data_IF_950843240350
#
_entry.id   IF_950843240350
#
_cell.length_a   1.000
_cell.length_b   1.000
_cell.length_c   1.000
_cell.angle_alpha   90.00
_cell.angle_beta   90.00
_cell.angle_gamma   90.00
#
_symmetry.space_group_name_H-M   'P 1'
#
loop_
_entity.id
_entity.type
_entity.pdbx_description
1 polymer ?
#
# COMPACT_ATOMS: atom_id res chain seq x y z
N UNK A 1 19.95 12.26 -10.64
CA UNK A 1 19.06 11.35 -9.92
C UNK A 1 20.40 10.52 -8.64
N UNK A 2 20.39 10.68 -7.73
CA UNK A 2 21.51 10.24 -6.76
C UNK A 2 21.01 8.67 -6.30
N UNK A 3 21.98 7.84 -6.43
CA UNK A 3 21.64 6.34 -5.80
C UNK A 3 22.06 5.99 -4.36
N UNK A 4 21.69 6.23 -3.31
CA UNK A 4 22.01 5.63 -1.71
C UNK A 4 21.71 4.33 -0.99
N UNK A 5 22.73 3.64 -1.33
CA UNK A 5 22.51 2.30 -1.16
C UNK A 5 23.14 2.19 0.69
N UNK A 6 23.52 3.01 1.25
CA UNK A 6 24.36 2.99 2.71
C UNK A 6 23.31 3.91 3.70
N UNK A 7 23.17 3.68 5.00
CA UNK A 7 22.33 4.85 5.89
C UNK A 7 23.37 6.07 5.98
N UNK A 8 25.02 5.41 6.43
CA UNK A 8 25.63 6.75 6.63
C UNK A 8 25.40 7.87 5.17
N UNK A 9 25.52 7.18 4.16
CA UNK A 9 25.40 8.23 2.53
C UNK A 9 24.21 8.89 2.87
N UNK A 10 22.99 8.17 3.14
CA UNK A 10 21.50 8.87 3.08
C UNK A 10 21.60 9.94 4.27
N UNK A 11 22.10 9.78 5.66
CA UNK A 11 22.25 10.48 6.73
C UNK A 11 22.73 12.12 6.36
N UNK A 12 23.70 11.54 5.68
CA UNK A 12 24.78 12.95 5.48
C UNK A 12 23.76 13.62 4.23
N UNK A 13 23.43 13.04 3.24
CA UNK A 13 22.45 13.88 2.24
C UNK A 13 21.57 14.37 3.41
N UNK A 14 20.70 13.90 3.85
CA UNK A 14 19.13 14.17 4.35
C UNK A 14 19.48 15.56 5.81
N UNK A 15 20.77 15.31 6.47
CA UNK A 15 21.25 16.58 7.43
C UNK A 15 21.30 17.94 6.23
N UNK A 16 21.93 17.83 5.05
CA UNK A 16 22.73 18.79 4.45
C UNK A 16 21.05 19.47 3.68
N UNK A 17 20.03 19.02 3.29
CA UNK A 17 19.08 19.17 2.41
C UNK A 17 17.77 19.86 4.14
N UNK A 18 17.82 19.29 5.20
CA UNK A 18 17.54 20.11 6.10
C UNK A 18 18.40 21.23 6.54
N UNK A 19 19.61 21.80 6.63
CA UNK A 19 19.76 22.53 6.93
C UNK A 19 19.91 23.84 5.74
N UNK A 20 19.62 23.09 4.69
CA UNK A 20 19.35 23.99 3.86
C UNK A 20 17.48 24.40 3.94
N UNK A 21 16.76 23.94 4.82
CA UNK A 21 15.47 24.42 5.05
C UNK A 21 14.51 23.74 3.59
N UNK A 22 15.24 22.45 2.94
CA UNK A 22 14.36 21.76 2.04
C UNK A 22 13.38 20.44 3.05
N UNK A 23 12.00 21.11 1.95
CA UNK A 23 10.92 20.00 2.23
C UNK A 23 11.47 18.48 1.93
N UNK A 24 11.07 17.81 2.63
CA UNK A 24 11.41 16.67 1.91
C UNK A 24 10.53 15.63 1.88
N UNK A 25 10.12 15.03 0.68
CA UNK A 25 8.87 14.04 0.07
C UNK A 25 9.07 12.42 -0.13
N UNK A 26 8.86 11.51 0.63
CA UNK A 26 9.40 10.38 0.52
C UNK A 26 7.78 9.70 -0.17
N UNK A 27 8.68 8.64 -0.30
CA UNK A 27 7.42 7.47 -1.22
C UNK A 27 8.15 6.14 -1.16
N UNK A 28 7.64 5.49 0.08
CA UNK A 28 8.59 4.38 0.18
C UNK A 28 7.93 2.58 -0.70
N UNK A 29 8.66 2.44 -1.36
CA UNK A 29 8.25 1.44 -2.22
C UNK A 29 9.08 -0.12 -1.93
N UNK A 30 8.32 -1.29 -2.99
CA UNK A 30 9.04 -2.29 -3.09
C UNK A 30 9.98 -2.38 -4.45
N UNK A 31 10.02 -1.80 -4.84
CA UNK A 31 10.72 -1.46 -6.48
C UNK A 31 9.24 -2.59 -7.45
N UNK A 32 9.91 -3.30 -9.00
CA UNK A 32 8.99 -3.18 -9.38
C UNK A 32 7.67 -2.18 -9.84
N UNK A 33 8.35 -1.37 -10.28
CA UNK A 33 7.29 -0.02 -10.25
C UNK A 33 6.51 0.24 -11.69
N UNK A 34 5.27 0.64 -11.40
CA UNK A 34 4.43 0.78 -12.35
C UNK A 34 3.84 2.11 -12.31
N UNK A 35 2.48 2.77 -13.00
CA UNK A 35 1.98 3.95 -13.42
C UNK A 35 1.42 4.83 -11.97
N UNK A 36 1.05 3.20 -11.13
CA UNK A 36 0.23 3.91 -9.68
C UNK A 36 1.62 4.38 -9.04
N UNK A 37 2.87 3.83 -9.25
CA UNK A 37 4.05 4.14 -7.97
C UNK A 37 4.56 5.71 -8.54
N UNK A 38 4.20 5.42 -9.78
CA UNK A 38 4.29 6.89 -10.43
C UNK A 38 3.84 8.10 -10.39
N UNK A 39 2.59 8.04 -10.03
CA UNK A 39 1.83 8.69 -9.54
C UNK A 39 1.94 9.23 -8.13
N UNK A 40 1.98 8.52 -7.11
CA UNK A 40 2.66 9.17 -5.84
C UNK A 40 4.14 10.10 -6.35
N UNK A 41 4.83 9.54 -6.73
CA UNK A 41 6.24 10.28 -7.15
C UNK A 41 5.71 11.69 -7.64
N UNK A 42 4.87 11.92 -8.18
CA UNK A 42 4.80 12.97 -9.26
C UNK A 42 3.45 13.82 -7.56
N UNK A 43 3.00 13.11 -7.15
CA UNK A 43 2.23 14.16 -6.10
C UNK A 43 3.61 14.41 -4.89
N UNK A 44 4.38 13.47 -4.46
CA UNK A 44 5.54 14.02 -3.87
C UNK A 44 6.36 15.15 -4.31
N UNK A 45 6.59 15.04 -5.82
CA UNK A 45 7.46 16.38 -6.20
C UNK A 45 6.53 17.37 -6.18
N UNK A 46 5.35 17.35 -6.42
CA UNK A 46 4.19 18.65 -5.92
C UNK A 46 4.16 19.27 -4.87
N UNK A 47 4.81 18.45 -4.18
CA UNK A 47 4.66 19.05 -2.06
C UNK A 47 5.89 18.92 -1.88
N UNK A 48 7.19 18.55 -2.36
CA UNK A 48 8.34 18.70 -1.62
C UNK A 48 9.78 19.26 -2.76
N UNK A 49 10.38 19.89 -1.80
CA UNK A 49 11.95 20.02 -2.90
C UNK A 49 12.48 18.95 -3.17
N UNK A 50 12.40 18.10 -2.64
CA UNK A 50 13.43 17.00 -2.36
C UNK A 50 12.54 15.59 -2.81
N UNK A 51 13.32 14.77 -3.36
CA UNK A 51 11.76 13.67 -3.52
C UNK A 51 12.78 12.51 -3.36
N UNK A 52 12.50 11.48 -2.48
CA UNK A 52 13.22 10.55 -1.81
C UNK A 52 12.11 8.89 -2.21
N UNK A 53 12.32 8.00 -2.85
CA UNK A 53 11.70 6.77 -3.32
C UNK A 53 13.11 6.04 -3.00
N UNK A 54 12.18 4.93 -1.62
CA UNK A 54 13.25 3.72 -1.19
C UNK A 54 12.30 2.62 -2.35
N UNK A 55 13.65 1.77 -2.19
CA UNK A 55 13.33 0.53 -3.18
C UNK A 55 13.41 -0.38 -2.29
N UNK A 56 13.14 -1.10 -1.51
CA UNK A 56 12.69 -2.15 -0.82
C UNK A 56 12.19 -3.33 -0.56
N UNK A 57 12.73 -4.53 -0.66
CA UNK A 57 12.07 -5.83 -0.74
C UNK A 57 11.99 -6.47 0.50
N UNK A 58 11.20 -5.30 1.54
CA UNK A 58 11.23 -5.96 2.85
C UNK A 58 10.68 -7.12 3.86
N UNK A 59 11.95 -8.24 4.09
CA UNK A 59 11.69 -9.09 4.39
C UNK A 59 10.74 -9.31 5.74
N UNK A 60 11.08 -8.61 6.13
CA UNK A 60 9.68 -8.38 7.72
C UNK A 60 8.33 -8.52 7.78
N UNK A 61 7.92 -8.30 6.76
CA UNK A 61 6.31 -7.71 5.89
C UNK A 61 5.82 -9.20 5.05
N UNK A 62 7.20 -9.88 5.19
CA UNK A 62 6.58 -11.63 3.90
C UNK A 62 6.26 -12.71 4.89
N UNK A 63 5.08 -13.03 5.16
CA UNK A 63 4.25 -14.11 5.87
C UNK A 63 4.81 -15.26 5.25
N UNK A 64 5.62 -15.68 3.82
CA UNK A 64 5.87 -16.60 3.20
C UNK A 64 7.23 -16.50 2.35
N UNK A 65 8.06 -17.12 2.81
CA UNK A 65 9.18 -17.11 1.94
C UNK A 65 9.61 -17.33 0.64
N UNK A 66 8.62 -18.32 -0.54
CA UNK A 66 8.61 -18.26 -1.27
C UNK A 66 7.83 -17.43 -1.96
N UNK A 67 7.05 -16.34 -1.36
CA UNK A 67 6.65 -15.35 -2.26
C UNK A 67 7.67 -14.05 -2.04
N UNK A 68 8.75 -13.81 -0.77
CA UNK A 68 9.71 -12.91 -0.62
C UNK A 68 10.96 -13.19 -1.98
N UNK A 69 10.94 -14.60 -2.40
CA UNK A 69 11.81 -15.27 -3.18
C UNK A 69 11.89 -14.96 -4.90
N UNK A 70 10.65 -15.02 -4.93
CA UNK A 70 9.99 -14.97 -6.44
C UNK A 70 9.50 -13.26 -6.20
N UNK A 71 9.30 -12.20 -5.49
CA UNK A 71 9.22 -10.81 -5.38
C UNK A 71 10.24 -10.08 -6.95
N UNK A 72 9.03 -9.30 -8.02
CA UNK A 72 10.16 -9.39 -8.51
C UNK A 72 11.29 -7.69 -8.27
N UNK A 73 12.52 -7.98 -8.89
CA UNK A 73 13.66 -7.03 -8.64
C UNK A 73 14.42 -6.57 -9.78
N UNK A 74 13.53 -5.27 -10.11
CA UNK A 74 14.06 -4.52 -11.39
C UNK A 74 14.62 -2.81 -11.13
N UNK A 75 15.31 -3.01 -9.75
CA UNK A 75 15.95 -1.92 -9.84
C UNK A 75 16.62 -0.69 -10.79
N UNK A 76 17.23 -1.47 -11.78
CA UNK A 76 17.71 -0.49 -13.21
C UNK A 76 16.93 -0.06 -13.98
N UNK A 77 15.59 -0.68 -13.93
CA UNK A 77 13.99 -0.55 -14.92
C UNK A 77 13.71 0.41 -14.15
N UNK A 78 14.02 0.54 -12.80
CA UNK A 78 13.02 1.27 -11.89
C UNK A 78 13.29 2.80 -11.46
N UNK A 79 15.07 2.69 -11.39
CA UNK A 79 15.86 3.97 -11.72
C UNK A 79 15.44 4.86 -12.99
N UNK A 80 15.49 4.62 -13.87
CA UNK A 80 15.32 4.66 -15.23
C UNK A 80 13.84 5.52 -15.33
N UNK A 81 12.97 4.84 -14.93
CA UNK A 81 11.42 5.40 -14.65
C UNK A 81 11.39 6.68 -13.87
N UNK A 82 11.92 6.20 -12.76
CA UNK A 82 12.57 7.24 -11.13
C UNK A 82 12.97 8.64 -12.10
N UNK A 83 13.73 8.35 -12.87
CA UNK A 83 14.81 9.73 -13.43
C UNK A 83 13.87 10.48 -14.31
N UNK A 84 13.13 9.50 -15.02
CA UNK A 84 12.33 10.49 -16.02
C UNK A 84 10.90 11.62 -15.13
N UNK A 85 10.91 11.31 -14.05
CA UNK A 85 9.62 11.54 -12.70
C UNK A 85 10.37 12.75 -11.87
N UNK A 86 11.77 12.86 -12.24
CA UNK A 86 12.61 13.97 -11.38
C UNK A 86 12.69 13.74 -9.80
N UNK A 87 13.49 12.71 -9.96
CA UNK A 87 13.30 11.92 -8.47
C UNK A 87 14.71 12.47 -8.07
N UNK A 88 14.96 12.82 -6.89
CA UNK A 88 16.23 13.19 -6.75
C UNK A 88 17.26 12.13 -5.83
N UNK A 89 16.49 10.87 -5.30
CA UNK A 89 17.36 10.27 -4.69
C UNK A 89 16.73 8.48 -4.40
N UNK A 90 17.19 7.87 -5.04
CA UNK A 90 17.01 6.75 -4.55
C UNK A 90 17.79 5.97 -3.91
N UNK A 91 16.82 5.62 -2.68
CA UNK A 91 17.16 4.58 -1.36
C UNK A 91 16.93 3.38 -1.68
N UNK A 92 18.00 2.47 -1.85
CA UNK A 92 18.20 0.84 -2.48
C UNK A 92 19.04 0.32 -1.35
N UNK A 93 19.09 0.41 -0.19
CA UNK A 93 19.79 -0.44 0.95
C UNK A 93 19.58 -1.73 0.79
N UNK A 94 20.06 -3.01 1.12
CA UNK A 94 20.41 -4.24 1.26
C UNK A 94 19.71 -4.78 2.59
N UNK A 95 18.94 -5.95 2.86
CA UNK A 95 19.01 -6.43 3.88
C UNK A 95 19.11 -6.00 5.11
N UNK A 96 20.85 -6.49 4.75
CA UNK A 96 21.66 -6.27 5.65
C UNK A 96 22.43 -5.00 6.53
N UNK A 97 22.15 -4.05 5.18
CA UNK A 97 22.09 -2.46 6.13
C UNK A 97 20.91 -2.42 6.66
N UNK A 98 19.86 -2.56 6.55
CA UNK A 98 18.67 -2.22 7.22
C UNK A 98 18.00 -3.22 8.50
N UNK A 99 18.48 -4.48 8.37
CA UNK A 99 18.36 -5.09 9.63
C UNK A 99 19.81 -5.82 9.44
N UNK A 100 21.01 -5.35 10.39
CA UNK A 100 22.31 -5.41 10.40
C UNK A 100 22.61 -6.88 11.41
N UNK A 101 21.59 -7.13 12.50
CA UNK A 101 21.50 -8.09 13.28
C UNK A 101 20.16 -9.21 12.98
N UNK A 102 19.79 -9.36 12.05
CA UNK A 102 18.53 -10.05 11.01
C UNK A 102 17.64 -10.11 12.17
N UNK A 103 15.89 -10.34 11.48
CA UNK A 103 14.91 -10.33 11.89
C UNK A 103 14.68 -10.82 13.37
N UNK A 104 15.05 -12.12 13.57
CA UNK A 104 14.75 -12.36 15.37
C UNK A 104 15.04 -11.73 16.66
N UNK A 105 15.73 -10.64 16.22
CA UNK A 105 15.57 -9.80 17.36
C UNK A 105 15.64 -8.65 17.24
N UNK A 106 14.71 -8.14 16.06
CA UNK A 106 14.46 -6.65 15.71
C UNK A 106 13.43 -5.94 15.97
N UNK A 107 13.99 -4.82 17.25
CA UNK A 107 13.14 -3.60 17.68
C UNK A 107 11.60 -3.92 16.10
N UNK A 108 10.07 -3.85 17.00
CA UNK A 108 9.63 -3.96 15.53
C UNK A 108 8.49 -2.92 16.39
N UNK A 109 7.47 -2.46 15.68
CA UNK A 109 6.26 -1.17 15.72
C UNK A 109 5.07 -2.17 14.76
N UNK A 110 4.03 -2.05 16.18
CA UNK A 110 2.88 -2.80 15.53
C UNK A 110 1.71 -1.87 16.34
N UNK A 111 0.81 -1.70 15.36
CA UNK A 111 -0.24 -0.92 15.42
C UNK A 111 -1.58 -1.54 16.37
N UNK A 112 -1.74 -1.92 17.20
CA UNK A 112 -2.49 -2.77 17.82
C UNK A 112 -3.90 -2.59 17.59
N UNK A 113 -5.24 -3.83 17.62
CA UNK A 113 -6.44 -3.47 16.62
C UNK A 113 -6.24 -3.97 15.13
N UNK A 114 -5.82 -2.85 14.64
CA UNK A 114 -5.64 -2.54 12.81
C UNK A 114 -4.76 -3.61 12.33
N UNK A 115 -4.01 -4.04 13.05
CA UNK A 115 -2.45 -4.88 12.60
C UNK A 115 -2.90 -6.32 13.08
N UNK A 116 -3.75 -6.80 12.99
CA UNK A 116 -4.71 -7.78 13.31
C UNK A 116 -5.90 -8.44 13.01
N UNK A 117 -6.63 -7.00 12.74
CA UNK A 117 -7.85 -7.48 11.31
C UNK A 117 -7.11 -7.66 10.05
N UNK A 118 -8.76 -8.42 9.36
CA UNK A 118 -8.35 -8.58 7.67
C UNK A 118 -7.89 -9.47 7.33
N UNK A 119 -6.92 -8.63 6.41
CA UNK A 119 -5.48 -9.17 5.90
C UNK A 119 -4.25 -9.04 6.90
N UNK A 120 -4.39 -8.44 8.45
CA UNK A 120 -3.49 -8.97 9.76
C UNK A 120 -3.80 -10.57 10.12
N UNK A 121 -4.97 -10.29 10.13
CA UNK A 121 -5.68 -12.27 10.36
C UNK A 121 -4.86 -13.27 9.86
N UNK A 122 -5.31 -13.01 8.68
CA UNK A 122 -5.01 -14.13 7.22
C UNK A 122 -3.20 -13.59 7.35
N UNK A 123 -2.79 -12.98 7.28
CA UNK A 123 -0.95 -12.60 6.88
C UNK A 123 -0.78 -12.20 8.58
N UNK A 124 -0.45 -13.06 9.58
CA UNK A 124 0.42 -12.45 10.91
C UNK A 124 1.35 -11.94 10.14
N UNK A 125 2.02 -10.82 11.16
CA UNK A 125 3.08 -10.50 11.50
C UNK A 125 3.21 -9.24 9.94
N UNK A 126 2.44 -9.32 8.96
CA UNK A 126 2.32 -8.68 7.73
C UNK A 126 2.92 -7.30 8.29
N UNK A 127 1.48 -6.37 8.96
CA UNK A 127 1.70 -5.12 9.16
C UNK A 127 2.47 -4.71 10.22
N UNK A 128 3.18 -5.29 11.21
CA UNK A 128 3.86 -5.34 11.79
C UNK A 128 5.42 -4.95 11.28
N UNK A 129 5.69 -5.59 10.67
CA UNK A 129 6.77 -5.78 8.98
C UNK A 129 6.57 -4.21 8.38
N UNK A 130 5.06 -4.13 7.86
CA UNK A 130 5.40 -2.70 7.48
C UNK A 130 5.17 -1.33 8.37
N UNK A 131 4.70 -1.11 9.39
CA UNK A 131 4.75 -0.59 10.20
C UNK A 131 6.37 -0.20 10.86
N UNK A 132 7.25 -1.69 10.98
CA UNK A 132 8.91 -1.50 11.34
C UNK A 132 9.24 -0.61 10.49
N UNK A 133 9.24 -1.04 9.05
CA UNK A 133 9.77 -0.48 7.64
C UNK A 133 9.72 1.01 8.01
N UNK A 134 8.25 1.34 7.50
CA UNK A 134 8.01 2.82 7.64
C UNK A 134 8.53 3.55 8.53
N UNK A 135 8.54 2.96 9.82
CA UNK A 135 9.21 3.80 10.83
C UNK A 135 10.58 3.99 10.82
N UNK A 136 11.52 3.22 10.60
CA UNK A 136 12.77 2.94 10.15
C UNK A 136 12.85 4.07 8.85
N UNK A 137 11.62 4.24 7.83
CA UNK A 137 12.42 4.82 6.96
C UNK A 137 12.02 6.21 7.43
N UNK A 138 11.19 6.85 8.17
CA UNK A 138 10.98 8.04 9.17
C UNK A 138 11.46 8.71 9.26
N UNK A 139 12.37 7.79 10.66
CA UNK A 139 13.94 8.29 11.14
C UNK A 139 14.60 8.73 10.62
N UNK A 140 15.27 8.02 9.25
CA UNK A 140 16.16 8.15 7.99
C UNK A 140 15.90 8.95 7.47
N UNK A 141 15.04 9.36 7.07
CA UNK A 141 14.76 10.38 5.70
C UNK A 141 14.37 11.55 6.73
N UNK A 142 13.80 11.27 7.88
CA UNK A 142 12.92 12.88 7.89
C UNK A 142 11.93 13.66 7.27
N UNK A 143 11.21 12.77 6.62
CA UNK A 143 10.32 13.63 6.04
C UNK A 143 9.36 14.08 6.32
N UNK A 144 9.27 15.58 5.64
CA UNK A 144 7.66 16.64 5.93
C UNK A 144 6.40 15.81 5.10
N UNK A 145 6.60 15.53 3.96
CA UNK A 145 5.34 14.78 3.42
C UNK A 145 6.09 13.10 3.41
N UNK A 146 5.24 11.85 3.15
CA UNK A 146 5.14 10.73 2.81
C UNK A 146 4.01 10.33 1.99
N UNK A 147 4.16 9.78 0.48
CA UNK A 147 2.90 9.70 0.07
C UNK A 147 2.66 8.01 -0.14
N UNK A 148 1.58 8.07 -0.08
CA UNK A 148 0.79 6.26 -0.24
C UNK A 148 -0.20 6.16 -0.76
N UNK A 149 -0.36 4.96 -1.36
CA UNK A 149 -1.31 4.78 -2.24
C UNK A 149 -2.56 3.91 -1.74
N UNK A 150 -3.99 4.78 -2.06
CA UNK A 150 -4.80 4.53 -1.30
C UNK A 150 -5.67 2.92 -1.64
N UNK A 151 -4.98 2.17 -2.26
CA UNK A 151 -5.27 1.00 -2.82
C UNK A 151 -4.69 -0.20 -1.64
N UNK A 152 -3.76 0.17 -1.06
CA UNK A 152 -3.73 -0.45 0.32
C UNK A 152 -4.35 0.03 1.51
N UNK A 153 -5.75 -0.07 1.37
CA UNK A 153 -6.34 0.91 2.46
C UNK A 153 -6.44 0.66 3.68
N UNK A 154 -5.55 -0.81 3.94
CA UNK A 154 -5.79 -0.91 5.57
C UNK A 154 -4.09 -0.17 6.35
N UNK A 155 -3.43 -0.65 4.69
CA UNK A 155 -1.79 -0.43 5.28
C UNK A 155 -1.77 1.39 5.56
N UNK A 156 -2.41 2.22 4.73
CA UNK A 156 -2.65 3.65 4.62
C UNK A 156 -3.17 3.84 5.98
N UNK A 157 -4.27 3.13 6.67
CA UNK A 157 -4.84 3.62 7.91
C UNK A 157 -3.98 2.86 9.12
N UNK A 158 -3.25 2.31 8.82
CA UNK A 158 -2.10 1.80 10.56
C UNK A 158 -1.23 2.70 10.33
N UNK A 159 -0.66 3.14 8.89
CA UNK A 159 0.24 4.35 8.75
C UNK A 159 0.07 5.68 9.59
N UNK A 160 -1.14 5.60 9.14
CA UNK A 160 -2.04 7.29 9.50
C UNK A 160 -2.19 7.18 11.11
N UNK A 161 -2.43 6.17 11.65
CA UNK A 161 -2.54 5.70 12.93
C UNK A 161 -1.40 5.82 13.62
N UNK A 162 -0.25 4.83 13.03
CA UNK A 162 1.00 4.83 14.05
C UNK A 162 1.91 6.68 13.50
N UNK A 163 1.85 7.60 12.75
CA UNK A 163 1.95 8.83 12.57
C UNK A 163 1.53 9.36 13.75
N UNK A 164 0.22 9.60 13.93
CA UNK A 164 -0.59 10.13 15.16
C UNK A 164 -0.24 9.62 16.55
N UNK A 165 -0.55 8.16 16.90
CA UNK A 165 0.25 7.87 18.28
C UNK A 165 1.53 7.99 18.46
N UNK A 166 2.45 8.04 17.82
CA UNK A 166 4.07 7.90 17.77
C UNK A 166 4.51 9.70 17.83
N UNK A 167 3.50 10.79 17.48
CA UNK A 167 3.92 11.71 17.34
C UNK A 167 4.91 12.61 16.55
N UNK A 168 4.85 11.19 15.00
CA UNK A 168 5.44 11.46 13.81
C UNK A 168 5.28 13.19 13.59
N UNK A 169 6.00 13.96 13.34
CA UNK A 169 5.78 15.50 12.58
C UNK A 169 5.58 14.84 10.72
N UNK A 170 4.84 14.24 10.19
CA UNK A 170 4.94 14.01 8.92
C UNK A 170 3.14 14.10 8.38
N UNK A 171 2.98 14.60 7.50
CA UNK A 171 1.99 14.53 6.88
C UNK A 171 1.94 13.85 5.82
N UNK A 172 1.22 12.65 5.86
CA UNK A 172 0.68 11.48 5.05
C UNK A 172 -0.03 11.31 4.45
N UNK A 173 0.15 11.88 2.81
CA UNK A 173 -0.67 11.88 1.77
C UNK A 173 -1.38 10.78 1.10
N UNK A 174 -2.18 10.33 1.09
CA UNK A 174 -3.61 9.16 0.48
C UNK A 174 -3.49 9.57 -1.13
N UNK A 175 -3.02 8.85 -1.84
CA UNK A 175 -3.41 9.20 -3.35
C UNK A 175 -3.93 8.17 -4.18
N UNK A 176 -4.79 8.37 -4.61
CA UNK A 176 -6.59 7.59 -5.35
C UNK A 176 -5.91 6.64 -6.17
N UNK A 177 -6.35 5.03 -6.06
CA UNK A 177 -6.09 4.44 -6.91
C UNK A 177 -6.13 4.70 -8.22
N UNK A 178 -4.74 4.08 -8.88
CA UNK A 178 -4.55 4.41 -10.34
C UNK A 178 -5.05 2.99 -11.03
N UNK A 179 -6.00 3.04 -11.99
CA UNK A 179 -6.79 2.13 -12.69
C UNK A 179 -6.38 1.92 -14.44
N UNK A 180 -6.32 0.65 -14.66
CA UNK A 180 -6.36 0.43 -16.17
C UNK A 180 -8.06 1.27 -17.20
N UNK A 181 -8.00 1.28 -18.17
CA UNK A 181 -8.84 1.83 -18.78
C UNK A 181 -10.17 1.29 -18.34
N UNK A 182 -10.30 -0.41 -17.96
CA UNK A 182 -10.93 -1.35 -18.02
C UNK A 182 -11.79 -1.47 -16.34
N UNK A 183 -10.79 -0.48 -15.90
CA UNK A 183 -11.05 -0.36 -14.09
C UNK A 183 -10.08 -1.30 -13.42
N UNK A 184 -9.54 -1.96 -14.10
CA UNK A 184 -8.43 -3.21 -13.05
C UNK A 184 -7.46 -2.10 -12.20
N UNK A 185 -7.52 -2.13 -10.92
CA UNK A 185 -5.84 -1.39 -10.12
C UNK A 185 -4.74 -2.00 -10.84
N UNK A 186 -4.13 -0.73 -10.54
CA UNK A 186 -2.31 -1.24 -11.07
C UNK A 186 -1.98 -1.93 -9.70
N UNK A 187 -1.19 -3.11 -9.99
CA UNK A 187 -0.30 -3.62 -9.16
C UNK A 187 0.67 -4.00 -9.54
N UNK A 188 1.85 -4.62 -9.10
CA UNK A 188 2.91 -5.49 -9.28
C UNK A 188 2.88 -7.18 -10.01
N UNK A 189 1.19 -7.36 -9.39
CA UNK A 189 1.13 -9.04 -8.72
C UNK A 189 0.23 -8.62 -10.36
N UNK A 190 -0.34 -7.89 -11.34
CA UNK A 190 -0.79 -7.90 -12.07
C UNK A 190 -0.07 -8.89 -13.51
N UNK A 191 1.37 -8.64 -13.48
CA UNK A 191 2.31 -9.30 -13.93
C UNK A 191 2.07 -10.76 -13.85
N UNK A 192 1.81 -11.45 -13.02
CA UNK A 192 1.19 -12.79 -12.52
C UNK A 192 0.17 -13.50 -13.72
N UNK A 193 -0.33 -12.95 -14.56
CA UNK A 193 -1.78 -12.83 -14.87
C UNK A 193 -1.37 -13.56 -16.20
N UNK A 194 -2.10 -14.08 -16.94
CA UNK A 194 -2.03 -14.81 -18.46
C UNK A 194 -2.80 -13.44 -19.26
N UNK A 195 -2.83 -13.66 -20.59
CA UNK A 195 -3.29 -12.66 -21.18
C UNK A 195 -5.10 -13.33 -21.04
N UNK A 196 -5.51 -14.46 -21.16
CA UNK A 196 -6.75 -14.45 -20.76
C UNK A 196 -7.56 -14.24 -19.30
N UNK A 197 -6.42 -14.84 -18.68
CA UNK A 197 -6.90 -14.08 -16.97
C UNK A 197 -6.92 -12.26 -16.42
N UNK A 198 -6.08 -11.52 -17.43
CA UNK A 198 -6.19 -10.46 -17.57
C UNK A 198 -7.58 -9.62 -18.07
N UNK A 199 -7.99 -10.59 -19.07
CA UNK A 199 -9.28 -10.25 -19.78
C UNK A 199 -10.68 -10.09 -18.51
N UNK A 200 -10.13 -11.43 -17.26
CA UNK A 200 -11.32 -11.64 -16.50
C UNK A 200 -11.16 -10.94 -15.39
N UNK A 201 -9.79 -9.97 -14.92
CA UNK A 201 -9.64 -9.43 -13.70
C UNK A 201 -10.31 -8.19 -13.53
N UNK A 202 -10.64 -7.46 -14.68
CA UNK A 202 -11.86 -6.52 -14.35
C UNK A 202 -13.25 -6.58 -13.43
N UNK A 203 -13.46 -7.62 -13.67
CA UNK A 203 -14.79 -8.34 -12.91
C UNK A 203 -14.69 -7.83 -11.17
N UNK A 204 -13.22 -7.80 -10.83
CA UNK A 204 -13.36 -7.56 -9.25
C UNK A 204 -14.14 -6.31 -8.96
N UNK A 205 -13.35 -5.38 -9.78
CA UNK A 205 -13.55 -3.97 -9.45
C UNK A 205 -15.24 -3.73 -9.85
N UNK A 206 -15.87 -4.24 -10.99
CA UNK A 206 -17.01 -4.24 -11.10
C UNK A 206 -17.96 -4.67 -10.62
N UNK A 207 -17.67 -5.64 -9.94
CA UNK A 207 -18.31 -6.38 -8.57
C UNK A 207 -17.97 -5.14 -7.23
N UNK A 208 -17.25 -4.67 -6.70
CA UNK A 208 -17.03 -3.57 -6.07
C UNK A 208 -18.04 -2.35 -5.95
N UNK A 209 -17.68 -1.97 -7.75
CA UNK A 209 -18.81 -0.90 -7.38
C UNK A 209 -20.25 -1.41 -7.60
N UNK A 210 -20.69 -2.33 -7.82
CA UNK A 210 -21.79 -2.74 -7.36
C UNK A 210 -22.26 -3.21 -5.75
N UNK A 211 -21.51 -3.83 -5.46
CA UNK A 211 -21.15 -3.82 -3.46
C UNK A 211 -21.62 -1.79 -3.23
N UNK A 212 -20.54 -1.40 -3.83
CA UNK A 212 -20.99 0.01 -3.10
C UNK A 212 -22.00 0.60 -3.72
N UNK A 213 -22.61 0.47 -4.77
CA UNK A 213 -23.79 0.97 -5.11
C UNK A 213 -25.02 0.68 -4.33
N UNK A 214 -25.16 -0.64 -4.00
CA UNK A 214 -25.90 -0.93 -2.98
C UNK A 214 -25.84 -0.38 -1.95
N UNK A 215 -24.45 -0.16 -0.89
CA UNK A 215 -24.85 0.56 -0.16
C UNK A 215 -24.91 2.56 -0.27
N UNK A 216 -24.56 2.75 -1.33
CA UNK A 216 -25.16 4.12 -1.55
C UNK A 216 -26.97 4.21 -1.58
N UNK A 217 -27.27 3.42 -2.06
CA UNK A 217 -28.82 3.18 -2.17
C UNK A 217 -29.13 3.03 -0.71
N UNK A 218 -28.45 2.49 0.04
CA UNK A 218 -29.16 2.91 1.60
C UNK A 218 -29.62 1.66 1.88
N UNK A 219 -28.82 -0.18 1.31
CA UNK A 219 -29.17 -1.34 1.94
C UNK A 219 -27.73 -1.17 2.92
N UNK A 220 -28.48 -2.44 3.80
CA UNK A 220 -27.52 -2.37 4.94
C UNK A 220 -27.07 -3.88 5.32
N UNK A 221 -27.96 -4.87 4.72
CA UNK A 221 -27.68 -6.22 4.97
C UNK A 221 -26.88 -6.84 4.62
N UNK A 222 -25.58 -6.31 5.35
CA UNK A 222 -24.02 -6.45 4.93
C UNK A 222 -23.65 -7.68 4.40
N UNK A 223 -24.27 -9.01 5.24
CA UNK A 223 -24.01 -10.47 4.59
C UNK A 223 -24.53 -10.61 3.14
N UNK A 224 -25.82 -10.26 2.98
CA UNK A 224 -26.39 -10.42 2.16
C UNK A 224 -25.52 -9.62 0.37
N UNK A 225 -25.17 -8.45 0.83
CA UNK A 225 -24.16 -7.87 -0.36
C UNK A 225 -23.06 -8.47 -0.35
N UNK A 226 -22.26 -9.08 0.76
CA UNK A 226 -21.10 -9.81 0.66
C UNK A 226 -21.58 -11.34 -0.07
N UNK A 227 -22.88 -11.99 0.36
CA UNK A 227 -22.79 -13.42 -0.34
C UNK A 227 -23.14 -13.39 -1.65
N UNK A 228 -23.67 -12.39 -2.17
CA UNK A 228 -24.26 -11.83 -4.13
C UNK A 228 -23.10 -11.66 -4.45
N UNK A 229 -22.19 -10.58 -3.77
CA UNK A 229 -20.43 -10.59 -4.56
C UNK A 229 -19.72 -11.76 -4.52
N UNK A 230 -19.76 -12.77 -3.40
CA UNK A 230 -18.64 -13.55 -3.65
C UNK A 230 -19.55 -14.75 -4.96
N UNK A 231 -20.37 -15.10 -4.76
CA UNK A 231 -21.16 -15.98 -5.71
C UNK A 231 -20.95 -15.15 -7.56
N UNK A 232 -20.95 -13.72 -7.70
CA UNK A 232 -20.26 -13.10 -8.93
C UNK A 232 -19.45 -13.41 -9.26
N UNK A 233 -18.33 -13.28 -8.47
CA UNK A 233 -16.86 -13.58 -8.66
C UNK A 233 -16.54 -14.90 -8.68
N UNK A 234 -17.25 -16.14 -8.12
CA UNK A 234 -16.78 -17.56 -8.93
C UNK A 234 -17.54 -17.70 -9.92
N UNK A 235 -18.46 -17.40 -10.38
CA UNK A 235 -19.07 -17.08 -11.72
C UNK A 235 -18.62 -16.62 -12.68
N UNK A 236 -17.82 -15.58 -12.53
CA UNK A 236 -16.77 -14.90 -13.32
C UNK A 236 -15.62 -15.41 -13.39
N UNK A 237 -15.23 -16.49 -12.41
CA UNK A 237 -13.77 -17.47 -13.13
C UNK A 237 -12.91 -16.45 -11.48
N UNK A 238 -13.24 -15.68 -11.23
CA UNK A 238 -12.29 -15.31 -9.68
C UNK A 238 -12.98 -16.35 -8.53
N UNK A 239 -11.82 -16.63 -7.43
CA UNK A 239 -11.99 -17.11 -6.47
C UNK A 239 -11.52 -16.33 -5.00
N UNK A 240 -12.89 -16.04 -4.57
CA UNK A 240 -13.08 -14.68 -3.39
C UNK A 240 -12.03 -15.08 -2.33
N UNK A 241 -11.06 -14.33 -1.64
CA UNK A 241 -10.57 -14.36 -0.57
C UNK A 241 -10.40 -13.34 0.04
N UNK A 242 -11.38 -13.19 1.10
CA UNK A 242 -12.21 -11.94 1.54
C UNK A 242 -12.48 -10.84 1.56
N UNK A 243 -13.53 -10.94 1.08
CA UNK A 243 -14.82 -9.71 1.21
C UNK A 243 -15.10 -9.02 2.33
N UNK A 244 -14.77 -7.67 2.55
CA UNK A 244 -15.64 -7.09 3.79
C UNK A 244 -16.22 -5.69 3.65
N UNK A 245 -17.21 -5.32 4.35
CA UNK A 245 -17.98 -4.04 4.26
C UNK A 245 -17.63 -3.73 5.66
N UNK A 246 -16.69 -2.75 6.08
CA UNK A 246 -16.49 -2.24 6.84
C UNK A 246 -16.69 -0.31 7.56
N UNK A 247 -16.61 0.15 8.87
CA UNK A 247 -16.59 1.49 8.88
C UNK A 247 -14.92 1.87 8.33
N UNK A 248 -15.53 2.78 7.38
CA UNK A 248 -13.83 3.47 7.19
C UNK A 248 -12.96 4.35 7.60
N UNK A 249 -13.50 4.35 8.93
CA UNK A 249 -12.20 5.08 10.13
C UNK A 249 -11.66 4.02 10.78
N UNK A 250 -12.69 2.85 11.16
CA UNK A 250 -12.23 1.89 12.47
C UNK A 250 -11.44 0.43 11.91
N UNK A 251 -12.00 0.14 10.25
CA UNK A 251 -12.15 -1.21 10.04
C UNK A 251 -12.59 -2.04 11.09
N UNK A 252 -13.94 -1.43 11.52
CA UNK A 252 -14.22 -2.79 12.25
C UNK A 252 -16.15 -2.35 11.72
N UNK A 253 -16.68 -3.42 11.86
CA UNK A 253 -18.20 -3.47 11.19
C UNK A 253 -18.89 -2.26 11.71
N UNK A 254 -19.91 -2.18 10.36
CA UNK A 254 -21.09 -0.89 10.51
C UNK A 254 -21.54 -0.98 11.59
N UNK A 255 -21.64 0.61 12.08
CA UNK A 255 -22.91 1.28 13.35
C UNK A 255 -23.44 2.04 12.27
N UNK A 256 -24.86 2.31 13.72
CA UNK A 256 -25.93 3.18 13.13
C UNK A 256 -25.10 4.48 13.43
N UNK A 257 -24.06 4.92 13.48
CA UNK A 257 -22.95 5.87 13.65
C UNK A 257 -22.15 6.10 12.33
N UNK A 258 -21.65 4.76 11.70
CA UNK A 258 -20.89 4.67 10.79
C UNK A 258 -21.45 5.85 9.65
N UNK A 259 -20.45 6.98 9.12
CA UNK A 259 -20.49 7.94 8.30
C UNK A 259 -20.27 7.68 6.54
N UNK A 260 -18.79 6.92 6.83
CA UNK A 260 -18.76 5.99 5.82
C UNK A 260 -18.02 4.56 6.03
N UNK A 261 -18.69 3.88 5.05
CA UNK A 261 -18.11 1.93 4.51
C UNK A 261 -16.67 2.08 3.59
N UNK A 262 -16.27 1.35 3.88
CA UNK A 262 -15.16 1.07 2.82
C UNK A 262 -15.56 -0.87 2.57
N UNK A 263 -15.29 -0.97 0.98
CA UNK A 263 -15.95 -2.21 0.34
C UNK A 263 -14.21 -2.77 0.22
N UNK A 264 -13.79 -3.76 0.79
CA UNK A 264 -12.25 -4.33 0.87
C UNK A 264 -12.81 -5.74 0.30
N UNK A 265 -11.51 -5.65 -1.09
CA UNK A 265 -11.83 -7.38 -1.90
C UNK A 265 -10.61 -7.61 -1.70
N UNK A 266 -10.38 -8.92 -1.86
CA UNK A 266 -9.29 -9.84 -2.05
C UNK A 266 -9.90 -11.20 -3.16
N UNK A 267 -9.27 -11.77 -4.19
CA UNK A 267 -9.74 -12.60 -4.68
C UNK A 267 -8.72 -13.31 -5.46
N UNK A 268 -8.46 -14.37 -5.87
CA UNK A 268 -7.58 -15.09 -6.62
C UNK A 268 -8.08 -15.14 -8.09
N UNK A 269 -7.00 -14.93 -9.05
CA UNK A 269 -7.25 -15.19 -10.68
C UNK A 269 -6.13 -15.99 -11.14
N UNK A 270 -5.98 -17.05 -10.94
CA UNK A 270 -4.96 -18.13 -11.59
C UNK A 270 -3.73 -17.87 -10.08
N UNK A 271 -2.69 -17.04 -10.48
CA UNK A 271 -1.64 -17.16 -9.45
C UNK A 271 -1.17 -16.23 -8.88
N UNK A 272 -2.44 -14.76 -8.97
CA UNK A 272 -2.36 -13.45 -8.87
C UNK A 272 -3.51 -13.47 -7.72
N UNK A 273 -3.04 -12.86 -6.63
CA UNK A 273 -4.53 -12.81 -5.20
C UNK A 273 -4.70 -10.68 -5.68
N UNK A 274 -5.19 -10.89 -6.43
CA UNK A 274 -5.81 -9.18 -6.66
C UNK A 274 -6.66 -8.64 -5.31
N UNK A 275 -6.55 -7.65 -4.86
CA UNK A 275 -6.87 -6.56 -4.20
C UNK A 275 -7.87 -5.21 -4.53
N UNK A 276 -8.66 -4.94 -4.12
CA UNK A 276 -9.15 -3.53 -4.26
C UNK A 276 -10.08 -2.90 -3.28
N UNK A 277 -10.17 -1.82 -3.29
CA UNK A 277 -11.34 -0.71 -2.55
C UNK A 277 -12.21 0.37 -2.82
N UNK A 278 -12.85 0.56 -1.79
CA UNK A 278 -13.74 1.91 -2.38
C UNK A 278 -14.37 1.95 -1.42
N UNK A 279 -14.48 3.39 -0.96
CA UNK A 279 -14.93 4.10 -0.07
C UNK A 279 -16.84 4.57 -0.45
N UNK A 280 -17.53 4.49 0.43
CA UNK A 280 -18.80 4.85 0.09
C UNK A 280 -19.46 5.68 1.65
N UNK A 281 -20.04 7.11 0.82
CA UNK A 281 -20.69 7.53 1.78
C UNK A 281 -21.99 7.03 2.60
N UNK A 282 -22.22 7.18 3.52
CA UNK A 282 -23.40 6.68 4.25
C UNK A 282 -24.51 7.18 4.56
N UNK A 283 -24.35 8.70 5.10
CA UNK A 283 -25.09 10.22 5.30
C UNK A 283 -25.71 10.44 3.93
N UNK A 284 -27.38 9.75 3.89
CA UNK A 284 -28.14 10.38 3.43
C UNK A 284 -29.25 11.67 4.25
#
# INVERSE_FOLDING_TARGET
>A
MLIIETLPMLRREVRRWRQQGKRIALVPTMGNLHEGHLTLVDEARSRGDIVIVSVFVNPMQFDRADDLARYPRTLQQDCEKLNLHQVDVVFAPSPAEVYPHGLKNQTFVEVPVLSSLLEGETRPGHFRGVATIVSKLFNLVQPDIACFGEKDFQQLAIIRKMVADMGFDIEIVGVPTVRAKDGLALSSRNGYLTADERKLAPALSQVMNQMAARLANGERHIEEIIEAANQTLLERGLRPDGLAICDAETLQPLTVDSQRAVVLMAAWLGNARLIDNQTVDLTQ
#
